data_IF_493408149185
#
_entry.id   IF_493408149185
#
_cell.length_a   1.000
_cell.length_b   1.000
_cell.length_c   1.000
_cell.angle_alpha   90.00
_cell.angle_beta   90.00
_cell.angle_gamma   90.00
#
_symmetry.space_group_name_H-M   'P 1'
#
loop_
_entity.id
_entity.type
_entity.pdbx_description
1 polymer ?
#
# COMPACT_ATOMS: atom_id res chain seq x y z
N UNK A 1 42.82 3.18 5.92
CA UNK A 1 41.97 1.79 6.46
C UNK A 1 40.12 2.75 6.40
N UNK A 2 39.64 2.51 5.50
CA UNK A 2 38.20 3.83 5.34
C UNK A 2 37.48 3.07 5.74
N UNK A 3 36.71 3.83 6.32
CA UNK A 3 35.20 3.10 6.98
C UNK A 3 34.08 3.12 6.13
N UNK A 4 33.53 2.21 6.02
CA UNK A 4 32.35 1.34 5.11
C UNK A 4 31.03 2.36 5.65
N UNK A 5 31.00 3.25 4.47
CA UNK A 5 29.78 4.29 5.03
C UNK A 5 28.40 3.63 4.61
N UNK A 6 28.22 2.84 5.24
CA UNK A 6 26.61 2.06 5.48
C UNK A 6 25.54 3.32 5.08
N UNK A 7 25.47 3.93 3.91
CA UNK A 7 24.28 4.48 3.96
C UNK A 7 23.12 3.60 3.93
N UNK A 8 22.29 3.63 5.20
CA UNK A 8 21.16 3.82 5.29
C UNK A 8 20.05 4.20 4.25
N UNK A 9 19.66 3.83 3.32
CA UNK A 9 18.45 4.34 2.43
C UNK A 9 17.03 4.01 3.21
N UNK A 10 16.71 5.43 3.70
CA UNK A 10 15.43 5.45 4.62
C UNK A 10 14.68 5.13 4.10
N UNK A 11 14.32 4.03 3.43
CA UNK A 11 12.68 3.52 2.59
C UNK A 11 12.50 2.36 2.81
N UNK A 12 13.43 1.89 3.93
CA UNK A 12 12.65 0.19 4.71
C UNK A 12 11.95 0.67 5.78
N UNK A 13 11.16 1.65 5.82
CA UNK A 13 10.18 1.58 6.60
C UNK A 13 9.13 0.52 6.56
N UNK A 14 9.01 -0.23 6.13
CA UNK A 14 8.06 -1.41 6.61
C UNK A 14 7.61 -1.07 7.71
N UNK A 15 6.63 -0.09 7.16
CA UNK A 15 5.64 0.00 8.20
C UNK A 15 5.07 -1.21 9.53
N UNK A 16 5.68 -1.31 10.29
CA UNK A 16 5.57 -2.08 11.48
C UNK A 16 5.41 -1.75 12.19
N UNK A 17 3.82 -1.62 12.54
CA UNK A 17 2.73 -0.78 13.16
C UNK A 17 1.12 -0.68 12.78
N UNK A 18 0.65 -1.88 12.58
CA UNK A 18 -1.23 -1.31 12.67
C UNK A 18 -1.33 -0.17 13.32
N UNK A 19 -2.02 0.90 13.03
CA UNK A 19 -3.65 0.82 12.99
C UNK A 19 -4.19 -0.24 11.81
N UNK A 20 -4.50 0.32 10.46
CA UNK A 20 -4.12 1.41 10.06
C UNK A 20 -4.85 1.63 8.75
N UNK A 21 -6.05 1.43 8.74
CA UNK A 21 -7.01 1.23 7.07
C UNK A 21 -8.12 2.86 7.90
N UNK A 22 -8.52 4.06 7.11
CA UNK A 22 -9.46 4.58 7.41
C UNK A 22 -10.51 4.27 6.74
N UNK A 23 -12.07 4.95 6.61
CA UNK A 23 -13.11 4.80 5.95
C UNK A 23 -12.34 6.18 4.92
N UNK A 24 -12.52 5.95 3.60
CA UNK A 24 -12.00 6.77 2.37
C UNK A 24 -10.60 6.43 2.23
N UNK A 25 -10.00 5.24 2.45
CA UNK A 25 -8.20 5.10 2.39
C UNK A 25 -8.43 4.31 0.93
N UNK A 26 -7.39 4.52 0.06
CA UNK A 26 -7.25 4.13 -1.03
C UNK A 26 -5.97 2.87 -0.55
N UNK A 27 -6.66 1.62 -0.98
CA UNK A 27 -5.84 0.63 -0.61
C UNK A 27 -5.78 -0.72 -2.01
N UNK A 28 -4.72 -1.12 -1.92
CA UNK A 28 -4.50 -2.13 -3.56
C UNK A 28 -4.24 -3.67 -2.76
N UNK A 29 -4.59 -4.64 -3.22
CA UNK A 29 -4.12 -6.12 -2.94
C UNK A 29 -2.43 -6.00 -3.21
N UNK A 30 -1.85 -6.47 -2.12
CA UNK A 30 -0.06 -7.15 -2.19
C UNK A 30 -0.17 -8.17 -3.02
N UNK A 31 -1.17 -9.05 -3.61
CA UNK A 31 -1.13 -10.26 -4.14
C UNK A 31 -0.54 -9.87 -5.89
N UNK A 32 0.32 -10.19 -6.32
CA UNK A 32 0.36 -9.83 -8.14
C UNK A 32 -1.05 -10.13 -8.93
N UNK A 33 -1.33 -11.64 -8.66
CA UNK A 33 -2.52 -11.87 -9.18
C UNK A 33 -3.85 -11.70 -8.96
N UNK A 34 -3.87 -10.85 -8.11
CA UNK A 34 -4.95 -10.21 -7.59
C UNK A 34 -5.36 -8.63 -8.71
N UNK A 35 -6.83 -7.81 -8.80
CA UNK A 35 -6.83 -7.00 -9.35
C UNK A 35 -5.60 -6.01 -9.18
N UNK A 36 -5.11 -5.45 -10.10
CA UNK A 36 -4.46 -3.90 -10.31
C UNK A 36 -5.66 -2.70 -9.75
N UNK A 37 -6.68 -2.74 -9.88
CA UNK A 37 -7.48 -1.48 -9.32
C UNK A 37 -7.70 -1.09 -7.84
N UNK A 38 -7.91 0.02 -8.19
CA UNK A 38 -7.88 0.63 -6.72
C UNK A 38 -9.14 0.38 -6.10
N UNK A 39 -9.03 0.32 -4.48
CA UNK A 39 -10.23 0.12 -4.11
C UNK A 39 -10.57 1.06 -2.83
N UNK A 40 -11.15 1.84 -2.16
CA UNK A 40 -11.62 2.27 -1.12
C UNK A 40 -12.51 1.68 -0.07
N UNK A 41 -11.42 2.16 1.05
CA UNK A 41 -11.94 1.55 2.45
C UNK A 41 -13.52 1.99 2.97
N UNK A 42 -14.07 1.14 2.41
CA UNK A 42 -15.66 1.71 3.11
C UNK A 42 -15.91 1.90 4.71
N UNK A 43 -15.47 0.80 5.36
CA UNK A 43 -15.29 0.30 6.69
C UNK A 43 -14.79 -0.41 7.61
N UNK A 44 -14.23 -0.27 8.02
CA UNK A 44 -13.11 -1.26 8.82
C UNK A 44 -14.13 -2.55 9.73
N UNK A 45 -13.52 -3.67 9.76
CA UNK A 45 -14.30 -4.37 10.38
C UNK A 45 -13.81 -5.59 10.99
N UNK A 46 -13.48 -5.85 12.47
CA UNK A 46 -12.55 -6.99 13.05
C UNK A 46 -11.12 -7.12 12.46
N UNK A 47 -10.55 -7.82 12.04
CA UNK A 47 -8.98 -8.06 11.03
C UNK A 47 -9.00 -7.62 10.02
N UNK A 48 -10.23 -7.30 9.27
CA UNK A 48 -10.61 -6.84 7.97
C UNK A 48 -11.47 -5.54 7.33
N UNK A 49 -11.10 -4.94 6.46
CA UNK A 49 -11.75 -4.07 5.75
C UNK A 49 -12.45 -4.54 4.83
N UNK A 50 -13.69 -3.53 4.67
CA UNK A 50 -15.09 -3.85 3.42
C UNK A 50 -14.48 -2.44 3.18
N UNK A 51 -14.64 -2.35 1.23
CA UNK A 51 -14.10 -1.81 0.30
C UNK A 51 -15.50 -1.94 -0.73
N UNK A 52 -14.97 -0.79 -1.38
CA UNK A 52 -16.35 0.10 -2.36
C UNK A 52 -17.78 -0.23 -1.98
N UNK A 53 -18.13 0.43 -0.80
CA UNK A 53 -19.41 0.46 -0.55
C UNK A 53 -19.61 -0.61 -0.07
N UNK A 54 -18.98 -1.71 0.53
CA UNK A 54 -19.25 -2.91 1.03
C UNK A 54 -19.42 -4.42 0.19
N UNK A 55 -18.67 -3.99 -1.18
CA UNK A 55 -19.00 -4.91 -2.38
C UNK A 55 -17.89 -6.42 -2.19
N UNK A 56 -16.60 -5.67 -1.57
CA UNK A 56 -15.92 -6.39 -1.02
C UNK A 56 -14.77 -6.35 0.24
N UNK A 57 -14.56 -7.58 0.41
CA UNK A 57 -13.76 -7.62 1.45
C UNK A 57 -12.55 -8.38 1.78
N UNK A 58 -11.62 -7.69 2.65
CA UNK A 58 -10.19 -8.12 2.19
C UNK A 58 -9.48 -7.69 4.00
N UNK A 59 -8.69 -9.09 4.08
CA UNK A 59 -8.45 -8.83 5.59
C UNK A 59 -6.76 -8.18 5.46
N UNK A 60 -6.84 -7.21 6.34
CA UNK A 60 -5.57 -6.12 6.78
C UNK A 60 -4.38 -6.42 6.37
N UNK A 61 -3.72 -7.49 6.48
CA UNK A 61 -2.40 -8.27 5.89
C UNK A 61 -2.24 -8.74 4.51
N UNK A 62 -3.38 -8.52 3.93
CA UNK A 62 -3.60 -9.28 2.56
C UNK A 62 -3.46 -7.87 1.40
N UNK A 63 -3.76 -7.11 2.31
CA UNK A 63 -3.79 -5.44 1.66
C UNK A 63 -2.64 -4.27 1.84
N UNK A 64 -2.85 -3.27 0.80
CA UNK A 64 -1.57 -1.86 1.66
C UNK A 64 -2.39 -0.54 0.65
N UNK A 65 -1.85 0.09 1.88
CA UNK A 65 -1.90 1.35 0.90
C UNK A 65 -1.73 1.63 -0.09
N UNK A 66 -2.37 2.39 -0.97
CA UNK A 66 -1.96 2.83 -2.78
C UNK A 66 -1.02 4.13 -1.87
N UNK A 67 0.31 3.85 -2.93
CA UNK A 67 0.48 5.20 -3.14
C UNK A 67 0.03 6.76 -3.90
N UNK A 68 0.65 7.45 -3.24
CA UNK A 68 -0.03 9.26 -3.84
C UNK A 68 -0.11 8.74 -5.65
N UNK A 69 1.09 8.17 -6.00
CA UNK A 69 1.06 8.04 -7.52
C UNK A 69 0.23 7.15 -7.86
N UNK A 70 -0.41 6.12 -7.56
CA UNK A 70 -1.05 5.20 -7.87
C UNK A 70 -2.10 5.33 -7.68
N UNK A 71 -2.73 6.06 -7.17
CA UNK A 71 -3.82 7.17 -6.79
C UNK A 71 -4.03 7.83 -7.76
N UNK A 72 -3.15 8.81 -8.21
CA UNK A 72 -3.10 9.64 -9.76
C UNK A 72 -3.30 8.92 -10.44
N UNK A 73 -2.32 8.20 -11.03
CA UNK A 73 -2.42 7.06 -12.02
C UNK A 73 -3.53 5.95 -12.55
N UNK A 74 -4.63 6.16 -10.63
CA UNK A 74 -6.13 5.39 -11.08
C UNK A 74 -5.46 3.73 -10.97
N UNK A 75 -4.24 3.40 -10.67
CA UNK A 75 -3.95 1.87 -11.23
C UNK A 75 -3.17 1.57 -10.32
N UNK A 76 -2.72 0.17 -9.85
CA UNK A 76 -1.38 -0.14 -8.80
C UNK A 76 -0.40 -0.27 -9.98
N UNK A 77 0.59 0.19 -9.14
CA UNK A 77 1.88 0.39 -9.61
C UNK A 77 2.52 -0.36 -9.54
N UNK A 78 3.52 -1.50 -10.31
CA UNK A 78 4.35 -2.59 -10.53
C UNK A 78 5.33 -2.04 -9.74
N UNK A 79 6.34 -2.90 -8.66
CA UNK A 79 7.56 -3.11 -7.83
C UNK A 79 8.20 -1.82 -8.60
N UNK A 80 8.78 -1.66 -9.67
CA UNK A 80 9.53 -1.16 -10.40
C UNK A 80 9.04 0.61 -10.48
N UNK A 81 7.82 0.67 -10.56
CA UNK A 81 7.17 2.08 -10.56
C UNK A 81 6.86 2.67 -9.57
N UNK A 82 6.73 1.86 -8.09
CA UNK A 82 6.66 2.54 -7.13
C UNK A 82 8.26 3.17 -6.75
N UNK A 83 9.28 2.12 -6.64
CA UNK A 83 11.19 2.77 -6.72
C UNK A 83 11.07 3.76 -7.53
N UNK A 84 10.59 4.36 -8.38
CA UNK A 84 10.85 5.02 -9.58
C UNK A 84 10.11 6.78 -8.40
N UNK A 85 8.63 6.41 -8.59
CA UNK A 85 8.21 7.58 -8.15
C UNK A 85 8.42 7.74 -6.38
N UNK A 86 9.17 7.43 -5.87
CA UNK A 86 9.98 7.46 -4.51
C UNK A 86 11.26 8.51 -4.64
N UNK A 87 11.87 8.65 -6.06
CA UNK A 87 12.72 9.23 -6.05
C UNK A 87 13.03 10.69 -6.80
N UNK A 88 11.72 11.46 -6.91
CA UNK A 88 11.55 13.15 -7.18
C UNK A 88 11.12 13.78 -5.73
#
# INVERSE_FOLDING_TARGET
MEPMNMKQNLAHQQSKQNPEFLEGDVVVFKDPNKPDHLMTVHKVQGDGVLLNGNSNFALTHLIRTASVAEVLAKRRFTQTEQALAEVS
#
